data_IF_086582220587
#
_entry.id   IF_086582220587
#
_cell.length_a   1.000
_cell.length_b   1.000
_cell.length_c   1.000
_cell.angle_alpha   90.00
_cell.angle_beta   90.00
_cell.angle_gamma   90.00
#
_symmetry.space_group_name_H-M   'P 1'
#
loop_
_entity.id
_entity.type
_entity.pdbx_description
1 polymer ?
#
# COMPACT_ATOMS: atom_id res chain seq x y z
N UNK A 1 19.56 8.44 30.92
CA UNK A 1 18.99 8.46 29.96
C UNK A 1 18.40 7.39 29.19
N UNK A 2 16.96 7.41 29.32
CA UNK A 2 16.36 6.60 28.98
C UNK A 2 15.86 5.87 27.04
N UNK A 3 16.57 4.92 26.68
CA UNK A 3 15.84 3.70 25.42
C UNK A 3 15.17 3.33 25.65
N UNK A 4 13.79 4.10 25.04
CA UNK A 4 12.59 3.43 25.38
C UNK A 4 12.64 2.82 23.63
N UNK A 5 12.93 1.61 23.43
CA UNK A 5 12.67 0.25 22.55
C UNK A 5 11.44 0.02 23.02
N UNK A 6 10.63 0.85 22.27
CA UNK A 6 8.97 0.61 21.67
C UNK A 6 8.81 -0.40 20.56
N UNK A 7 9.23 -1.35 20.57
CA UNK A 7 8.92 -2.53 19.45
C UNK A 7 7.52 -3.41 19.94
N UNK A 8 6.75 -2.80 20.16
CA UNK A 8 5.29 -3.37 20.15
C UNK A 8 5.41 -4.12 19.10
N UNK A 9 4.38 -5.68 19.11
CA UNK A 9 3.47 -5.67 17.89
C UNK A 9 2.65 -4.58 17.28
N UNK A 10 2.87 -3.98 15.81
CA UNK A 10 1.90 -3.17 15.10
C UNK A 10 0.65 -3.67 15.51
N UNK A 11 -0.52 -3.12 16.44
CA UNK A 11 -2.12 -3.39 16.25
C UNK A 11 -2.11 -3.90 14.88
N UNK A 12 -3.43 -5.29 14.85
CA UNK A 12 -3.90 -5.48 13.54
C UNK A 12 -4.39 -4.48 12.69
N UNK A 13 -5.45 -3.13 13.86
CA UNK A 13 -6.04 -2.12 12.83
C UNK A 13 -4.45 -1.13 12.05
N UNK A 14 -3.62 -0.76 12.93
CA UNK A 14 -2.74 0.10 12.66
C UNK A 14 -2.43 -0.44 10.96
N UNK A 15 -2.02 -2.32 11.41
CA UNK A 15 -1.71 -2.68 9.89
C UNK A 15 -2.61 -2.92 8.64
N UNK A 16 -3.95 -2.41 9.08
CA UNK A 16 -4.47 -2.43 7.63
C UNK A 16 -4.66 -0.86 7.60
N UNK A 17 -4.54 -0.06 8.21
CA UNK A 17 -4.85 1.49 7.62
C UNK A 17 -3.34 1.58 7.30
N UNK A 18 -2.17 1.05 7.47
CA UNK A 18 -0.79 1.54 6.32
C UNK A 18 -1.11 0.56 5.53
N UNK A 19 -1.65 -0.55 4.99
CA UNK A 19 -1.35 -1.14 3.69
C UNK A 19 -2.96 -0.70 3.20
N UNK A 20 -3.95 -0.08 3.72
CA UNK A 20 -5.10 0.79 3.17
C UNK A 20 -4.11 2.30 2.42
N UNK A 21 -3.11 3.02 3.00
CA UNK A 21 -2.88 4.11 2.55
C UNK A 21 -2.03 4.14 1.12
N UNK A 22 -0.81 2.68 1.90
CA UNK A 22 0.01 2.52 0.99
C UNK A 22 -0.68 2.13 -0.75
N UNK A 23 -1.48 1.14 -0.55
CA UNK A 23 -2.16 0.83 -1.67
C UNK A 23 -3.17 2.07 -2.56
N UNK A 24 -3.52 3.31 -1.87
CA UNK A 24 -4.39 4.06 -1.98
C UNK A 24 -2.99 5.38 -2.61
N UNK A 25 -1.74 5.25 -2.17
CA UNK A 25 -0.90 6.08 -2.88
C UNK A 25 -0.26 5.42 -4.00
N UNK A 26 -0.24 4.06 -3.72
CA UNK A 26 0.17 3.46 -4.93
C UNK A 26 -0.71 3.50 -6.43
N UNK A 27 -1.94 3.13 -6.40
CA UNK A 27 -3.10 3.11 -7.10
C UNK A 27 -3.16 4.61 -7.77
N UNK A 28 -2.68 5.75 -6.79
CA UNK A 28 -3.00 7.33 -7.62
C UNK A 28 -1.66 7.28 -8.42
N UNK A 29 -0.53 7.15 -8.02
CA UNK A 29 0.76 7.16 -8.45
C UNK A 29 1.07 6.33 -9.74
N UNK A 30 0.51 4.90 -10.19
CA UNK A 30 0.50 4.39 -10.84
C UNK A 30 -0.46 4.92 -12.05
N UNK A 31 -1.15 5.22 -12.00
CA UNK A 31 -2.51 5.97 -12.29
C UNK A 31 -1.46 7.53 -13.00
N UNK A 32 -1.15 8.21 -12.55
CA UNK A 32 -0.70 9.98 -12.52
C UNK A 32 0.36 9.85 -13.46
N UNK A 33 1.33 8.97 -13.50
CA UNK A 33 2.62 9.12 -13.90
C UNK A 33 3.25 7.42 -14.56
N UNK A 34 2.36 6.29 -14.54
CA UNK A 34 2.55 5.39 -14.99
C UNK A 34 3.59 4.51 -14.28
N UNK A 35 3.29 3.55 -14.52
CA UNK A 35 4.39 1.99 -14.19
C UNK A 35 5.90 2.12 -13.92
N UNK A 36 6.22 2.75 -14.81
CA UNK A 36 8.15 3.24 -14.70
C UNK A 36 8.84 3.85 -14.24
N UNK A 37 8.15 5.44 -14.23
CA UNK A 37 8.06 6.39 -13.67
C UNK A 37 7.54 6.42 -11.93
N UNK A 38 6.92 5.81 -11.33
CA UNK A 38 6.80 5.02 -10.05
C UNK A 38 7.74 4.12 -9.10
N UNK A 39 8.52 4.89 -8.26
CA UNK A 39 9.47 3.94 -7.57
C UNK A 39 8.74 3.99 -6.23
N UNK A 40 9.44 2.55 -6.01
CA UNK A 40 9.05 1.71 -4.43
C UNK A 40 9.02 2.78 -3.05
N UNK A 41 10.21 3.67 -3.09
CA UNK A 41 10.46 4.51 -2.13
C UNK A 41 9.35 6.11 -2.37
N UNK A 42 9.38 6.51 -3.61
CA UNK A 42 7.86 7.16 -3.58
C UNK A 42 7.28 7.30 -3.08
N UNK A 43 6.25 5.76 -2.93
CA UNK A 43 5.18 5.16 -2.44
C UNK A 43 5.06 4.96 -1.13
N UNK A 44 6.49 4.64 -0.45
CA UNK A 44 6.56 4.19 1.15
C UNK A 44 6.64 5.60 1.70
N UNK A 45 7.29 6.57 1.27
CA UNK A 45 7.65 7.98 2.00
C UNK A 45 6.13 8.62 2.08
N UNK A 46 5.52 8.83 0.67
CA UNK A 46 4.03 9.39 0.67
C UNK A 46 2.91 8.51 1.35
N UNK A 47 3.53 7.58 1.76
CA UNK A 47 2.45 6.29 2.35
C UNK A 47 2.45 6.53 4.34
N UNK A 48 3.63 7.11 4.31
CA UNK A 48 4.51 7.06 5.58
C UNK A 48 4.41 6.12 5.95
N UNK A 49 5.19 4.82 4.88
CA UNK A 49 4.96 3.39 5.52
C UNK A 49 6.16 3.14 5.62
N UNK A 50 7.29 2.32 7.14
CA UNK A 50 8.41 2.14 6.90
C UNK A 50 8.71 0.72 5.76
N UNK A 51 10.04 1.43 4.94
CA UNK A 51 10.37 0.61 3.95
C UNK A 51 10.17 -0.68 4.32
N UNK A 52 10.88 -1.37 5.49
CA UNK A 52 11.02 -2.85 5.79
C UNK A 52 9.57 -3.04 5.63
N UNK A 53 8.32 -2.73 6.26
CA UNK A 53 7.06 -3.46 6.56
C UNK A 53 6.73 -3.12 4.84
N UNK A 54 6.53 -2.34 4.35
CA UNK A 54 6.22 -2.58 2.49
C UNK A 54 6.78 -3.54 1.94
N UNK A 55 8.34 -4.04 2.23
CA UNK A 55 9.19 -4.83 1.74
C UNK A 55 8.64 -5.89 1.72
N UNK A 56 8.60 -6.25 3.54
CA UNK A 56 7.88 -7.77 3.73
C UNK A 56 7.15 -8.21 3.12
N UNK A 57 5.86 -7.09 2.84
CA UNK A 57 4.62 -7.14 1.90
C UNK A 57 4.36 -7.85 0.22
N UNK A 58 5.24 -6.18 -0.41
CA UNK A 58 5.34 -6.57 -1.88
C UNK A 58 6.71 -6.61 -1.85
N UNK A 59 7.73 -7.78 -2.47
CA UNK A 59 8.81 -7.66 -2.56
C UNK A 59 9.44 -7.07 -3.96
N UNK A 60 8.74 -6.49 -4.55
CA UNK A 60 8.96 -5.97 -5.43
C UNK A 60 7.68 -4.96 -6.35
N UNK A 61 7.92 -4.17 -6.91
CA UNK A 61 7.36 -3.08 -7.75
C UNK A 61 6.03 -3.76 -8.47
N UNK A 62 6.21 -4.67 -9.24
CA UNK A 62 5.14 -5.69 -9.66
C UNK A 62 4.45 -6.17 -8.60
N UNK A 63 4.71 -6.62 -7.14
CA UNK A 63 4.03 -7.50 -6.71
C UNK A 63 3.14 -6.58 -5.87
N UNK A 64 3.44 -5.11 -6.05
CA UNK A 64 2.64 -3.84 -4.96
C UNK A 64 1.87 -3.93 -6.60
N UNK A 65 1.79 -3.53 -7.51
CA UNK A 65 1.05 -3.19 -8.81
C UNK A 65 0.07 -4.28 -8.94
N UNK A 66 0.22 -5.72 -8.80
CA UNK A 66 -0.63 -6.79 -8.68
C UNK A 66 -1.91 -6.72 -7.64
N UNK A 67 -0.95 -5.92 -6.14
CA UNK A 67 -2.46 -6.03 -5.35
C UNK A 67 -3.03 -4.65 -5.51
N UNK A 68 -2.29 -3.37 -6.43
CA UNK A 68 -3.25 -2.22 -6.90
C UNK A 68 -4.14 -3.05 -7.81
N UNK A 69 -4.25 -3.38 -8.76
CA UNK A 69 -5.02 -3.97 -9.97
C UNK A 69 -6.63 -5.04 -8.95
N UNK A 70 -6.11 -6.21 -8.26
CA UNK A 70 -6.25 -6.95 -7.93
C UNK A 70 -7.46 -5.79 -6.88
N UNK A 71 -7.45 -4.87 -5.69
CA UNK A 71 -8.23 -4.18 -5.46
C UNK A 71 -9.18 -3.35 -5.85
N UNK A 72 -8.68 -3.13 -7.63
CA UNK A 72 -8.69 -2.08 -8.35
C UNK A 72 -10.58 -2.78 -8.85
N UNK A 73 -10.03 -3.82 -9.54
CA UNK A 73 -11.04 -4.92 -9.84
C UNK A 73 -11.69 -5.14 -8.91
N UNK A 74 -12.24 -5.54 -7.62
CA UNK A 74 -12.52 -6.05 -6.84
C UNK A 74 -13.81 -4.99 -6.57
N UNK A 75 -13.24 -3.77 -6.30
CA UNK A 75 -14.07 -2.59 -5.95
C UNK A 75 -15.15 -2.36 -7.07
N UNK A 76 -14.72 -2.13 -8.49
CA UNK A 76 -15.20 -2.03 -9.58
C UNK A 76 -16.44 -3.23 -9.87
N UNK A 77 -15.93 -4.24 -9.25
CA UNK A 77 -17.09 -5.46 -9.51
C UNK A 77 -18.21 -5.37 -8.46
N UNK A 78 -17.38 -4.84 -6.93
CA UNK A 78 -18.62 -4.30 -6.29
C UNK A 78 -19.72 -3.46 -6.75
N UNK A 79 -19.35 -2.13 -7.17
CA UNK A 79 -20.30 -1.77 -7.26
C UNK A 79 -20.95 -1.77 -8.99
N UNK A 80 -20.67 -2.84 -9.82
CA UNK A 80 -21.66 -3.47 -10.59
C UNK A 80 -22.97 -4.09 -10.18
N UNK A 81 -22.46 -5.01 -8.96
CA UNK A 81 -23.10 -5.61 -8.59
C UNK A 81 -24.39 -5.20 -7.41
N UNK A 82 -23.67 -4.07 -7.33
CA UNK A 82 -24.76 -3.10 -5.88
C UNK A 82 -25.34 -2.11 -6.84
N UNK A 83 -25.54 -2.21 -8.20
CA UNK A 83 -26.17 -1.35 -9.14
C UNK A 83 -27.54 -2.07 -9.52
N UNK A 84 -28.02 -3.51 -9.60
CA UNK A 84 -28.74 -3.90 -10.13
C UNK A 84 -30.37 -4.13 -9.48
#
# INVERSE_FOLDING_TARGET
MVSVRRRGRPRADQTGEVEARVLDIATRLFLQQGFDRTTYEGIAELAHAGKATLYARYPTKEALFKEVVRRRVALSLARISDGG
#
